data_IF_382636887599
#
_entry.id   IF_382636887599
#
_cell.length_a   1.000
_cell.length_b   1.000
_cell.length_c   1.000
_cell.angle_alpha   90.00
_cell.angle_beta   90.00
_cell.angle_gamma   90.00
#
_symmetry.space_group_name_H-M   'P 1'
#
loop_
_entity.id
_entity.type
_entity.pdbx_description
1 polymer ?
#
# COMPACT_ATOMS: atom_id res chain seq x y z
N UNK A 1 -14.07 -1.58 2.39
CA UNK A 1 -12.57 -2.22 2.09
C UNK A 1 -12.12 -1.61 1.14
N UNK A 2 -10.96 -1.18 1.26
CA UNK A 2 -10.02 -0.15 0.21
C UNK A 2 -9.96 -1.69 -1.02
N UNK A 3 -10.18 -0.81 -2.02
CA UNK A 3 -9.82 -1.45 -3.42
C UNK A 3 -8.20 -1.37 -3.94
N UNK A 4 -7.62 -2.51 -3.95
CA UNK A 4 -6.49 -1.92 -4.47
C UNK A 4 -6.17 -2.62 -6.31
N UNK A 5 -6.19 -2.10 -7.01
CA UNK A 5 -5.78 -2.48 -8.23
C UNK A 5 -4.51 -3.94 -8.52
N UNK A 6 -5.29 -4.51 -9.05
CA UNK A 6 -3.84 -5.59 -10.24
C UNK A 6 -2.54 -4.82 -10.48
N UNK A 7 -2.58 -3.61 -10.96
CA UNK A 7 -1.43 -2.81 -11.25
C UNK A 7 -0.59 -2.19 -9.89
N UNK A 8 -1.85 -1.86 -8.63
CA UNK A 8 -0.93 -1.15 -7.79
C UNK A 8 -0.22 -2.88 -7.06
N UNK A 9 -0.90 -3.47 -6.48
CA UNK A 9 -0.60 -5.02 -6.72
C UNK A 9 0.74 -5.57 -6.81
N UNK A 10 0.57 -5.32 -7.97
CA UNK A 10 2.14 -5.86 -8.93
C UNK A 10 3.49 -5.18 -8.63
N UNK A 11 3.11 -3.46 -8.50
CA UNK A 11 3.94 -2.76 -8.56
C UNK A 11 4.62 -2.71 -6.83
N UNK A 12 3.55 -2.70 -5.89
CA UNK A 12 4.00 -3.05 -4.57
C UNK A 12 4.51 -3.92 -4.87
N UNK A 13 4.97 -5.06 -5.08
CA UNK A 13 5.78 -6.51 -4.96
C UNK A 13 6.95 -6.16 -5.43
N UNK A 14 6.97 -5.20 -6.98
CA UNK A 14 8.01 -5.22 -7.47
C UNK A 14 9.25 -4.01 -6.60
N UNK A 15 8.47 -3.10 -5.63
CA UNK A 15 8.71 -2.15 -4.54
C UNK A 15 9.25 -2.81 -3.44
N UNK A 16 8.65 -3.51 -3.21
CA UNK A 16 9.08 -4.43 -1.74
C UNK A 16 10.72 -5.19 -2.53
N UNK A 17 10.53 -5.84 -3.19
CA UNK A 17 11.49 -6.73 -4.12
C UNK A 17 12.83 -5.99 -4.05
N UNK A 18 12.36 -4.93 -4.61
CA UNK A 18 13.56 -4.04 -5.25
C UNK A 18 14.22 -3.55 -3.78
N UNK A 19 13.48 -3.32 -2.70
CA UNK A 19 14.19 -2.86 -1.43
C UNK A 19 14.46 -3.55 -0.41
N UNK A 20 14.96 -4.91 -0.84
CA UNK A 20 15.45 -6.05 0.07
C UNK A 20 14.66 -5.91 1.43
N UNK A 21 13.40 -5.86 1.85
CA UNK A 21 12.78 -5.57 2.77
C UNK A 21 13.09 -6.81 4.18
N UNK A 22 13.86 -6.79 5.17
CA UNK A 22 13.54 -7.20 6.24
C UNK A 22 12.94 -7.98 6.59
N UNK A 23 13.10 -9.46 6.97
CA UNK A 23 11.94 -10.30 7.31
C UNK A 23 11.07 -10.04 8.41
N UNK A 24 9.75 -9.96 7.94
CA UNK A 24 8.75 -9.08 8.87
C UNK A 24 8.27 -7.89 8.09
N UNK A 25 9.04 -7.38 7.78
CA UNK A 25 9.38 -5.82 6.96
C UNK A 25 7.82 -5.46 6.24
N UNK A 26 7.15 -4.76 5.94
CA UNK A 26 6.10 -4.95 4.96
C UNK A 26 5.58 -3.46 4.40
N UNK A 27 4.81 -3.62 3.42
CA UNK A 27 4.26 -1.81 3.16
C UNK A 27 3.23 -1.83 3.43
N UNK A 28 2.70 -0.60 4.23
CA UNK A 28 2.17 0.12 5.13
C UNK A 28 1.19 1.11 4.13
N UNK A 29 0.20 0.86 4.16
CA UNK A 29 -0.67 2.43 3.81
C UNK A 29 -0.91 3.17 5.06
N UNK A 30 0.17 4.37 5.43
CA UNK A 30 -0.11 4.97 6.73
C UNK A 30 -1.20 6.50 6.16
N UNK A 31 -1.87 6.72 7.15
CA UNK A 31 -2.36 7.90 7.16
C UNK A 31 -1.69 9.19 8.02
N UNK A 32 -1.74 10.10 7.71
CA UNK A 32 -1.36 11.09 9.26
C UNK A 32 -2.13 10.39 10.85
N UNK A 33 -1.97 10.89 11.57
CA UNK A 33 -0.49 10.84 12.28
C UNK A 33 0.63 10.30 11.91
N UNK A 34 0.19 9.10 11.85
CA UNK A 34 1.71 8.27 11.80
C UNK A 34 2.35 7.76 10.77
N UNK A 35 3.23 8.86 10.12
CA UNK A 35 3.89 8.99 9.77
C UNK A 35 5.33 9.28 9.99
N UNK A 36 5.79 7.74 10.72
CA UNK A 36 6.90 7.76 11.42
C UNK A 36 8.30 7.20 10.73
N UNK A 37 7.76 6.29 9.45
CA UNK A 37 8.77 5.34 9.07
C UNK A 37 9.32 6.01 7.64
N UNK A 38 10.59 4.99 7.34
CA UNK A 38 10.90 5.86 5.79
C UNK A 38 10.24 5.49 4.75
N UNK A 39 9.68 6.41 3.80
CA UNK A 39 8.83 6.25 2.42
C UNK A 39 8.13 7.82 2.18
N UNK A 40 7.89 7.58 0.90
CA UNK A 40 7.53 8.77 0.56
C UNK A 40 5.98 8.34 -0.18
N UNK A 41 5.09 9.48 0.52
CA UNK A 41 3.91 9.71 0.59
C UNK A 41 2.92 8.47 0.63
N UNK A 42 1.99 8.34 1.81
CA UNK A 42 1.24 7.84 2.19
C UNK A 42 2.14 6.13 2.41
N UNK A 43 2.71 5.49 1.88
CA UNK A 43 2.99 3.98 1.92
C UNK A 43 4.43 3.75 2.78
N UNK A 44 4.68 3.49 3.78
CA UNK A 44 5.78 3.67 4.16
C UNK A 44 6.37 1.88 4.84
N UNK A 45 7.38 1.82 5.40
CA UNK A 45 8.13 0.23 5.33
C UNK A 45 7.73 0.34 7.46
N UNK A 46 6.86 -0.86 7.49
CA UNK A 46 6.14 -1.04 8.87
C UNK A 46 6.57 -2.90 9.25
N UNK A 47 5.73 -3.14 9.93
CA UNK A 47 5.76 -4.19 10.89
C UNK A 47 3.48 -4.61 10.38
N UNK A 48 3.29 -5.92 10.24
CA UNK A 48 1.78 -6.44 10.40
C UNK A 48 1.55 -6.05 12.09
N UNK A 49 0.41 -5.51 12.37
CA UNK A 49 -0.02 -5.28 13.64
C UNK A 49 -1.42 -6.67 13.60
N UNK A 50 -2.15 -6.63 14.38
CA UNK A 50 -2.86 -7.93 14.68
C UNK A 50 -4.29 -7.18 13.87
N UNK A 51 -4.37 -5.67 13.51
CA UNK A 51 -5.91 -5.25 13.51
C UNK A 51 -5.59 -5.19 11.50
N UNK A 52 -4.42 -5.34 11.30
CA UNK A 52 -3.95 -4.96 9.98
C UNK A 52 -5.15 -6.10 8.80
N UNK A 53 -5.76 -5.16 7.83
CA UNK A 53 -5.96 -5.73 6.65
C UNK A 53 -4.90 -6.01 5.54
N UNK A 54 -4.45 -7.27 5.50
CA UNK A 54 -3.62 -7.49 4.53
C UNK A 54 -4.14 -7.89 2.73
N UNK A 55 -3.25 -7.03 1.90
CA UNK A 55 -3.66 -7.95 0.35
C UNK A 55 -2.30 -8.55 0.18
N UNK A 56 -2.48 -9.33 -0.96
CA UNK A 56 -1.49 -9.96 -1.61
C UNK A 56 -1.24 -9.79 -2.83
N UNK A 57 -0.96 -10.35 -3.46
CA UNK A 57 -0.30 -10.82 -4.84
C UNK A 57 1.43 -12.17 -5.24
N UNK A 58 0.74 -12.85 -6.06
CA UNK A 58 1.42 -13.70 -6.20
C UNK A 58 1.94 -15.00 -4.67
N UNK A 59 0.88 -15.19 -3.86
CA UNK A 59 0.70 -15.53 -2.56
C UNK A 59 1.65 -14.61 -0.97
N UNK A 60 2.37 -13.94 -1.94
CA UNK A 60 2.85 -12.67 -0.24
C UNK A 60 2.39 -11.60 -0.46
N UNK A 61 2.17 -11.55 0.53
CA UNK A 61 1.29 -9.95 1.64
C UNK A 61 2.44 -9.06 0.95
N UNK A 62 1.89 -8.01 0.03
CA UNK A 62 2.46 -6.90 -0.30
C UNK A 62 1.73 -5.67 0.37
N UNK A 63 1.22 -5.40 0.81
CA UNK A 63 0.81 -4.26 1.66
C UNK A 63 0.13 -4.77 3.00
N UNK A 64 0.38 -3.78 3.81
CA UNK A 64 -0.78 -3.65 5.15
C UNK A 64 -1.36 -2.63 5.13
N UNK A 65 -2.63 -2.43 5.82
CA UNK A 65 -3.52 -1.15 6.16
C UNK A 65 -4.49 -1.46 7.59
N UNK A 66 -4.16 -1.03 8.71
CA UNK A 66 -5.17 -0.51 9.40
C UNK A 66 -6.25 -0.60 8.96
N UNK A 67 -7.14 -1.87 10.00
CA UNK A 67 -9.11 -2.05 9.92
C UNK A 67 -9.22 -0.49 9.74
N UNK A 68 -9.40 0.21 10.75
CA UNK A 68 -9.91 1.63 10.77
C UNK A 68 -9.80 2.08 9.41
N UNK A 69 -8.74 2.37 9.12
CA UNK A 69 -8.23 3.36 7.79
C UNK A 69 -8.80 2.55 6.77
N UNK A 70 -8.67 1.24 6.64
CA UNK A 70 -9.51 0.54 5.79
C UNK A 70 -11.00 0.61 5.29
N UNK A 71 -11.68 0.59 6.58
CA UNK A 71 -12.93 1.01 6.51
C UNK A 71 -13.33 2.15 6.00
N UNK A 72 -12.31 3.64 6.82
CA UNK A 72 -12.59 4.91 6.49
C UNK A 72 -12.52 5.09 4.43
N UNK A 73 -11.70 4.03 4.19
CA UNK A 73 -11.60 4.30 2.69
C UNK A 73 -12.01 3.54 1.80
N UNK A 74 -13.26 2.74 2.23
CA UNK A 74 -14.03 2.03 2.11
C UNK A 74 -14.67 1.78 0.26
N UNK A 75 -14.54 3.23 0.26
CA UNK A 75 -15.00 3.44 -1.20
C UNK A 75 -13.57 4.05 -2.01
N UNK A 76 -12.27 3.97 -1.70
CA UNK A 76 -11.60 4.70 -2.11
C UNK A 76 -10.59 3.30 -3.26
N UNK A 77 -10.38 3.55 -3.96
CA UNK A 77 -8.87 2.84 -5.38
C UNK A 77 -8.09 3.56 -5.01
N UNK A 78 -7.11 2.39 -4.60
CA UNK A 78 -5.54 2.09 -4.43
C UNK A 78 -4.86 2.25 -5.82
N UNK A 79 -4.58 2.94 -7.02
CA UNK A 79 -3.80 2.37 -8.20
C UNK A 79 -2.60 2.97 -8.71
N UNK A 80 -2.20 2.37 -9.68
CA UNK A 80 -0.62 2.53 -10.22
C UNK A 80 -0.66 2.73 -11.27
N UNK A 81 -1.16 4.18 -11.83
CA UNK A 81 -1.31 4.38 -13.13
C UNK A 81 0.17 4.79 -13.79
N UNK A 82 -0.07 4.20 -15.07
CA UNK A 82 1.39 4.43 -15.90
C UNK A 82 0.41 5.20 -17.09
N UNK A 83 -0.57 5.11 -17.54
CA UNK A 83 -1.14 5.81 -18.85
C UNK A 83 -1.76 7.42 -18.26
N UNK A 84 -1.85 8.30 -19.18
CA UNK A 84 -2.84 9.01 -18.76
C UNK A 84 -2.16 10.17 -17.72
N UNK A 85 -1.08 9.91 -16.86
CA UNK A 85 -0.16 10.20 -15.99
C UNK A 85 1.32 10.89 -16.27
N UNK A 86 1.71 12.28 -16.30
CA UNK A 86 3.06 12.68 -16.56
C UNK A 86 4.50 11.36 -16.37
N UNK A 87 4.18 11.12 -15.28
CA UNK A 87 4.63 9.81 -15.09
C UNK A 87 3.97 8.81 -13.99
N UNK A 88 4.87 7.40 -14.40
CA UNK A 88 4.18 6.41 -13.19
C UNK A 88 4.09 6.79 -11.46
N UNK A 89 2.63 6.51 -11.09
CA UNK A 89 2.65 7.34 -9.56
C UNK A 89 1.43 6.25 -8.91
N UNK A 90 1.97 6.11 -8.38
CA UNK A 90 0.28 5.61 -6.96
C UNK A 90 -0.36 6.68 -7.09
N UNK A 91 -1.63 6.50 -7.23
CA UNK A 91 -3.05 7.47 -6.84
C UNK A 91 -4.09 6.77 -5.78
N UNK A 92 -4.85 7.71 -4.99
CA UNK A 92 -5.35 7.55 -4.05
C UNK A 92 -6.79 7.93 -4.43
N UNK A 93 -7.79 7.28 -5.19
CA UNK A 93 -9.18 7.85 -6.48
C UNK A 93 -10.22 7.54 -5.00
N UNK A 94 -11.36 8.34 -4.56
CA UNK A 94 -12.13 8.94 -3.46
C UNK A 94 -13.27 8.99 -4.38
N UNK A 95 -14.24 8.64 -3.91
CA UNK A 95 -15.78 8.81 -4.23
C UNK A 95 -16.52 9.48 -3.66
#
# INVERSE_FOLDING_TARGET
>A
MLTVTESALAELRRVGDARALEPGRLLRLAVPPVWTGQGDWGIVIDQRGAADVAYAHDGATVLVVEQIVADGLANAVLDYKTSGVPSPRFTLDIY
#
